data_IF_204871644049
#
_entry.id   IF_204871644049
#
_cell.length_a   1.000
_cell.length_b   1.000
_cell.length_c   1.000
_cell.angle_alpha   90.00
_cell.angle_beta   90.00
_cell.angle_gamma   90.00
#
_symmetry.space_group_name_H-M   'P 1'
#
loop_
_entity.id
_entity.type
_entity.pdbx_description
1 polymer ?
#
# COMPACT_ATOMS: atom_id res chain seq x y z
N UNK A 1 35.69 1.68 49.10
CA UNK A 1 35.34 0.68 50.11
C UNK A 1 34.13 0.02 49.97
N UNK A 2 34.21 -1.43 50.35
CA UNK A 2 33.11 -2.31 50.74
C UNK A 2 32.37 -2.31 49.40
N UNK A 3 32.73 -4.30 48.51
CA UNK A 3 31.70 -4.82 47.82
C UNK A 3 30.64 -5.25 48.75
N UNK A 4 30.10 -5.38 48.14
CA UNK A 4 29.08 -7.03 48.36
C UNK A 4 28.20 -7.46 47.24
N UNK A 5 29.04 -8.84 46.83
CA UNK A 5 28.10 -9.48 45.70
C UNK A 5 26.93 -10.28 46.55
N UNK A 6 26.32 -10.94 46.25
CA UNK A 6 25.26 -11.80 46.24
C UNK A 6 24.89 -12.81 45.03
N UNK A 7 25.21 -13.83 45.10
CA UNK A 7 24.52 -15.11 44.47
C UNK A 7 24.05 -15.80 44.97
N UNK A 8 22.98 -16.41 44.59
CA UNK A 8 21.94 -17.50 44.71
C UNK A 8 21.61 -18.08 43.48
N UNK A 9 21.83 -19.22 42.83
CA UNK A 9 21.18 -20.71 42.95
C UNK A 9 20.52 -20.74 41.93
N UNK A 10 20.67 -22.33 41.26
CA UNK A 10 19.27 -23.16 40.17
C UNK A 10 19.17 -23.82 41.15
N UNK A 11 17.67 -23.88 40.76
CA UNK A 11 16.54 -24.93 41.09
C UNK A 11 15.91 -25.85 39.60
N UNK A 12 16.93 -26.71 39.36
CA UNK A 12 16.26 -27.82 38.09
C UNK A 12 15.27 -28.84 39.19
N UNK A 13 13.84 -28.80 38.59
CA UNK A 13 13.24 -29.80 38.51
C UNK A 13 12.98 -30.80 37.37
N UNK A 14 13.18 -31.92 37.95
CA UNK A 14 12.72 -33.08 36.88
C UNK A 14 11.90 -34.17 37.34
N UNK A 15 10.53 -34.01 36.66
CA UNK A 15 9.55 -35.10 37.16
C UNK A 15 8.35 -35.31 35.71
N UNK A 16 8.51 -36.52 35.44
CA UNK A 16 8.49 -37.69 35.36
C UNK A 16 7.10 -38.34 34.50
N UNK A 17 7.32 -39.00 33.47
CA UNK A 17 6.60 -39.97 32.67
C UNK A 17 5.28 -40.22 33.55
N UNK A 18 4.19 -40.89 33.17
CA UNK A 18 3.29 -41.98 33.68
C UNK A 18 2.30 -42.12 32.37
N UNK A 19 3.05 -43.29 31.90
CA UNK A 19 2.17 -44.41 30.83
C UNK A 19 1.24 -45.31 31.68
N UNK A 20 0.12 -45.20 31.21
CA UNK A 20 -1.02 -46.21 31.32
C UNK A 20 -2.18 -46.29 29.84
N UNK A 21 -1.84 -47.87 29.66
CA UNK A 21 -2.47 -48.41 28.54
C UNK A 21 -3.58 -49.34 29.60
N UNK A 22 -4.10 -49.30 28.50
CA UNK A 22 -5.67 -50.46 28.54
C UNK A 22 -7.13 -50.36 28.92
N UNK A 23 -7.66 -50.93 28.36
CA UNK A 23 -8.17 -51.62 27.74
C UNK A 23 -9.73 -51.74 27.19
N UNK A 24 -10.30 -52.17 26.49
CA UNK A 24 -11.17 -52.55 25.63
C UNK A 24 -12.80 -52.52 26.18
N UNK A 25 -14.06 -52.32 25.27
CA UNK A 25 -15.31 -52.91 25.71
C UNK A 25 -15.90 -51.96 24.59
N UNK A 26 -16.68 -52.97 23.77
CA UNK A 26 -17.87 -52.11 22.80
C UNK A 26 -19.01 -51.24 23.26
N UNK A 27 -19.23 -51.09 21.84
CA UNK A 27 -20.88 -50.75 21.82
C UNK A 27 -21.64 -49.46 22.30
N UNK A 28 -22.22 -49.65 20.30
CA UNK A 28 -23.14 -47.74 20.22
C UNK A 28 -23.23 -46.96 20.13
N UNK A 29 -23.79 -46.81 18.53
CA UNK A 29 -24.30 -45.61 18.06
C UNK A 29 -24.56 -44.11 18.82
N UNK A 30 -24.19 -43.16 18.77
CA UNK A 30 -25.48 -41.77 18.11
C UNK A 30 -24.30 -40.73 18.00
N UNK A 31 -24.99 -40.86 16.20
CA UNK A 31 -24.49 -39.39 15.43
C UNK A 31 -24.52 -38.36 16.24
N UNK A 32 -23.45 -37.41 16.45
CA UNK A 32 -23.26 -36.24 16.31
C UNK A 32 -22.57 -36.13 15.35
N UNK A 33 -22.83 -35.39 13.87
CA UNK A 33 -22.15 -34.14 13.09
C UNK A 33 -21.95 -33.42 13.25
N UNK A 34 -20.95 -33.08 14.33
CA UNK A 34 -20.01 -32.17 14.80
C UNK A 34 -19.34 -32.02 13.51
N UNK A 35 -19.51 -30.93 12.44
CA UNK A 35 -18.91 -30.63 11.61
C UNK A 35 -17.89 -29.86 12.47
N UNK A 36 -16.33 -30.39 12.14
CA UNK A 36 -15.23 -30.07 12.73
C UNK A 36 -14.75 -28.53 11.39
N UNK A 37 -15.44 -27.41 11.32
CA UNK A 37 -15.31 -25.92 10.86
C UNK A 37 -14.06 -26.17 10.70
N UNK A 38 -13.29 -26.67 10.00
CA UNK A 38 -11.92 -26.10 9.56
C UNK A 38 -12.07 -24.73 9.74
N UNK A 39 -11.31 -23.72 10.43
CA UNK A 39 -11.48 -22.44 9.61
C UNK A 39 -10.48 -22.15 8.72
N UNK A 40 -11.01 -22.05 8.05
CA UNK A 40 -9.99 -21.53 6.85
C UNK A 40 -9.19 -20.10 7.20
N UNK A 41 -7.52 -19.97 6.99
CA UNK A 41 -7.00 -19.02 7.01
C UNK A 41 -6.66 -18.37 6.00
N UNK A 42 -7.03 -17.21 5.19
CA UNK A 42 -6.37 -16.29 4.33
C UNK A 42 -5.09 -15.74 4.25
N UNK A 43 -4.26 -15.66 3.48
CA UNK A 43 -3.10 -14.61 3.88
C UNK A 43 -3.01 -13.60 2.54
N UNK A 44 -3.03 -12.78 3.13
CA UNK A 44 -3.14 -11.30 2.70
C UNK A 44 -1.64 -10.65 2.93
N UNK A 45 -1.14 -10.38 1.15
CA UNK A 45 0.02 -9.79 1.46
C UNK A 45 -0.14 -8.17 0.42
N UNK A 46 0.66 -7.35 1.13
CA UNK A 46 -0.04 -6.63 0.49
C UNK A 46 0.79 -4.90 0.97
N UNK A 47 1.05 -4.22 0.17
CA UNK A 47 1.67 -2.51 0.52
C UNK A 47 0.86 -1.89 1.82
N UNK A 48 1.94 -1.04 2.38
CA UNK A 48 1.25 -0.89 3.71
C UNK A 48 0.17 -0.02 3.80
N UNK A 49 -0.25 0.96 2.52
CA UNK A 49 -1.32 2.67 2.52
C UNK A 49 -2.77 1.68 2.71
N UNK A 50 -2.76 0.62 2.16
CA UNK A 50 -4.51 -0.04 2.50
C UNK A 50 -4.80 -0.96 3.37
N UNK A 51 -3.54 -1.23 4.31
CA UNK A 51 -3.85 -1.81 5.59
C UNK A 51 -5.30 -1.51 6.24
N UNK A 52 -5.30 -0.24 6.29
CA UNK A 52 -6.76 -0.19 6.91
C UNK A 52 -7.86 -0.21 6.31
N UNK A 53 -7.94 -0.58 5.41
CA UNK A 53 -8.95 -0.50 4.13
C UNK A 53 -9.79 -1.81 4.16
N UNK A 54 -8.65 -2.69 4.01
CA UNK A 54 -8.00 -4.34 3.90
C UNK A 54 -8.54 -4.66 5.40
N UNK A 55 -8.72 -4.52 6.11
CA UNK A 55 -9.34 -4.48 7.41
C UNK A 55 -10.71 -4.38 7.42
N UNK A 56 -11.09 -3.21 7.05
CA UNK A 56 -12.21 -2.95 7.18
C UNK A 56 -13.51 -3.69 6.09
N UNK A 57 -12.92 -4.18 5.41
CA UNK A 57 -13.29 -5.05 4.08
C UNK A 57 -13.76 -6.43 4.74
N UNK A 58 -12.53 -6.66 5.11
CA UNK A 58 -12.20 -8.46 5.95
C UNK A 58 -13.73 -8.40 7.30
N UNK A 59 -13.49 -7.09 7.91
CA UNK A 59 -14.53 -7.04 8.62
C UNK A 59 -15.97 -7.17 8.72
N UNK A 60 -16.75 -6.88 7.27
CA UNK A 60 -17.20 -6.26 6.47
C UNK A 60 -17.70 -7.95 5.88
N UNK A 61 -17.22 -8.43 5.28
CA UNK A 61 -16.62 -10.09 4.33
C UNK A 61 -16.74 -10.95 4.98
N UNK A 62 -16.51 -10.82 6.75
CA UNK A 62 -16.92 -11.61 7.52
C UNK A 62 -18.38 -11.62 8.57
N UNK A 63 -18.88 -10.49 8.10
CA UNK A 63 -20.88 -10.73 8.46
C UNK A 63 -21.34 -11.48 6.77
N UNK A 64 -20.93 -11.74 6.03
CA UNK A 64 -21.55 -12.90 4.66
C UNK A 64 -21.34 -13.99 5.22
N UNK A 65 -22.07 -15.02 4.70
CA UNK A 65 -22.02 -16.14 4.73
C UNK A 65 -21.02 -16.78 3.84
N UNK A 66 -20.18 -16.18 2.90
CA UNK A 66 -18.66 -16.68 2.41
C UNK A 66 -17.70 -16.46 3.56
N UNK A 67 -17.57 -14.96 4.22
CA UNK A 67 -16.57 -14.62 4.80
C UNK A 67 -16.31 -15.60 6.20
N UNK A 68 -18.19 -16.07 6.47
CA UNK A 68 -18.27 -16.14 8.20
C UNK A 68 -17.14 -17.22 8.68
N UNK A 69 -16.42 -17.06 9.92
CA UNK A 69 -15.37 -17.86 10.36
C UNK A 69 -13.94 -17.88 9.72
N UNK A 70 -13.87 -17.09 8.48
CA UNK A 70 -12.49 -17.05 7.87
C UNK A 70 -11.51 -15.57 8.83
N UNK A 71 -10.29 -16.79 9.01
CA UNK A 71 -9.56 -15.71 9.79
C UNK A 71 -8.22 -15.01 8.47
N UNK A 72 -7.70 -14.16 8.80
CA UNK A 72 -6.51 -13.61 8.18
C UNK A 72 -5.42 -13.48 8.44
N UNK A 73 -4.58 -13.67 7.74
CA UNK A 73 -3.20 -13.29 8.29
C UNK A 73 -2.48 -12.13 7.34
N UNK A 74 -2.11 -11.13 7.94
CA UNK A 74 -1.65 -10.21 6.90
C UNK A 74 0.12 -9.78 7.14
N UNK A 75 0.64 -9.49 5.80
CA UNK A 75 2.23 -8.56 5.97
C UNK A 75 1.60 -7.52 4.97
N UNK A 76 2.24 -6.25 5.32
CA UNK A 76 2.23 -5.04 5.04
C UNK A 76 3.80 -4.56 5.00
N UNK A 77 4.17 -3.84 3.82
CA UNK A 77 5.07 -3.06 3.94
C UNK A 77 5.59 -2.26 2.88
N UNK A 78 6.81 -2.34 2.45
CA UNK A 78 6.98 -1.62 0.65
C UNK A 78 6.64 -2.52 -0.11
N UNK A 79 5.67 -1.88 -1.32
CA UNK A 79 5.31 -3.20 -2.47
C UNK A 79 6.60 -3.80 -2.68
N UNK A 80 7.21 -3.35 -3.29
CA UNK A 80 8.51 -4.08 -3.77
C UNK A 80 9.07 -4.90 -3.17
N UNK A 81 8.96 -4.49 -1.61
CA UNK A 81 9.77 -5.79 -1.21
C UNK A 81 8.28 -6.84 -0.64
N UNK A 82 7.16 -6.59 -0.41
CA UNK A 82 6.35 -7.67 -0.66
C UNK A 82 6.54 -8.64 -1.60
N UNK A 83 6.32 -8.02 -2.80
CA UNK A 83 6.44 -8.94 -4.04
C UNK A 83 7.18 -9.70 -4.14
N UNK A 84 8.74 -9.47 -3.92
CA UNK A 84 9.99 -9.91 -3.20
C UNK A 84 9.58 -11.06 -2.94
N UNK A 85 9.03 -10.78 -1.75
CA UNK A 85 8.95 -11.40 -0.55
C UNK A 85 8.27 -12.68 -0.87
N UNK A 86 7.59 -12.48 -1.72
CA UNK A 86 6.22 -13.96 -1.89
C UNK A 86 6.76 -14.22 -3.06
N UNK A 87 7.55 -13.98 -4.08
CA UNK A 87 8.51 -14.56 -5.13
C UNK A 87 9.45 -15.74 -3.71
N UNK A 88 10.26 -14.99 -3.28
CA UNK A 88 10.78 -15.74 -1.84
C UNK A 88 10.09 -16.67 -1.24
N UNK A 89 8.76 -17.36 -1.10
CA UNK A 89 8.14 -18.18 -0.58
C UNK A 89 7.66 -17.62 0.85
N UNK A 90 6.96 -16.07 0.87
CA UNK A 90 6.28 -16.10 1.66
C UNK A 90 4.79 -16.52 1.39
N UNK A 91 4.56 -16.84 2.26
CA UNK A 91 3.05 -17.38 1.92
C UNK A 91 1.65 -16.33 1.26
N UNK A 92 0.99 -16.66 0.75
CA UNK A 92 -0.20 -15.58 0.04
C UNK A 92 -0.87 -16.14 -0.44
N UNK A 93 -1.98 -16.15 -0.63
CA UNK A 93 -3.46 -16.24 -0.94
C UNK A 93 -4.27 -15.17 -2.16
N UNK A 94 -3.39 -14.02 -1.33
CA UNK A 94 -3.92 -13.06 -1.90
C UNK A 94 -3.15 -11.81 -1.77
N UNK A 95 -2.63 -10.71 -3.02
CA UNK A 95 -2.05 -9.76 -2.97
C UNK A 95 -2.35 -8.41 -3.39
N UNK A 96 -1.90 -7.33 -2.61
CA UNK A 96 -2.82 -6.10 -2.66
C UNK A 96 -1.22 -4.93 -2.82
N UNK A 97 -0.81 -4.33 -4.12
CA UNK A 97 0.71 -3.83 -4.61
C UNK A 97 0.10 -2.26 -4.97
N UNK A 98 1.09 -1.82 -4.94
CA UNK A 98 1.00 0.00 -5.65
C UNK A 98 1.08 -0.43 -6.95
N UNK A 99 1.64 -0.53 -7.71
CA UNK A 99 1.95 -0.66 -9.32
C UNK A 99 2.10 -2.55 -9.54
N UNK A 100 1.40 -2.53 -10.64
CA UNK A 100 1.04 -3.41 -11.63
C UNK A 100 2.67 -4.00 -11.81
N UNK A 101 3.69 -3.65 -12.10
CA UNK A 101 5.36 -4.51 -12.06
C UNK A 101 5.36 -5.14 -10.86
N UNK A 102 4.63 -4.75 -9.67
CA UNK A 102 4.38 -5.75 -8.86
C UNK A 102 4.02 -7.25 -8.40
N UNK A 103 2.80 -7.01 -9.65
CA UNK A 103 2.06 -8.30 -10.05
C UNK A 103 2.49 -8.85 -11.00
N UNK A 104 2.56 -8.57 -12.00
CA UNK A 104 3.38 -8.65 -13.19
C UNK A 104 5.44 -9.75 -12.91
N UNK A 105 5.82 -9.12 -11.76
CA UNK A 105 6.82 -10.34 -11.22
C UNK A 105 6.38 -11.63 -10.42
N UNK A 106 5.40 -11.44 -10.28
CA UNK A 106 4.37 -13.20 -9.59
C UNK A 106 4.26 -13.67 -10.67
N UNK A 107 3.11 -13.27 -11.76
CA UNK A 107 2.91 -13.76 -13.18
C UNK A 107 4.31 -14.45 -13.85
N UNK A 108 5.74 -13.86 -14.06
CA UNK A 108 7.41 -14.02 -14.13
C UNK A 108 7.80 -15.58 -13.37
N UNK A 109 7.25 -15.40 -12.32
CA UNK A 109 7.73 -16.59 -10.72
C UNK A 109 6.47 -17.40 -10.98
N UNK A 110 5.21 -17.57 -12.17
CA UNK A 110 4.35 -18.16 -12.14
C UNK A 110 3.54 -18.54 -11.06
N UNK A 111 3.83 -17.82 -9.94
CA UNK A 111 2.57 -17.78 -8.73
C UNK A 111 1.19 -17.03 -9.01
N UNK A 112 0.90 -16.29 -10.07
CA UNK A 112 -0.62 -15.38 -10.66
C UNK A 112 -0.42 -15.51 -12.28
N UNK A 113 -1.66 -15.84 -12.35
CA UNK A 113 -1.70 -15.89 -13.79
C UNK A 113 -1.50 -15.12 -14.29
N UNK A 114 -1.28 -15.48 -15.97
CA UNK A 114 -1.15 -14.08 -17.22
C UNK A 114 -2.31 -13.43 -16.96
N UNK A 115 -3.49 -13.78 -16.80
CA UNK A 115 -5.09 -13.26 -17.02
C UNK A 115 -5.17 -12.72 -15.79
N UNK A 116 -4.20 -12.15 -15.03
CA UNK A 116 -5.14 -11.52 -13.95
C UNK A 116 -5.59 -9.76 -13.97
N UNK A 117 -5.11 -9.59 -15.03
CA UNK A 117 -5.51 -8.29 -15.52
C UNK A 117 -7.21 -8.69 -16.49
N UNK A 118 -7.83 -9.40 -16.86
CA UNK A 118 -8.60 -9.39 -18.19
C UNK A 118 -9.53 -9.37 -17.27
N UNK A 119 -10.33 -8.69 -15.77
CA UNK A 119 -11.12 -8.71 -15.34
C UNK A 119 -11.49 -6.60 -16.03
N UNK A 120 -13.02 -6.28 -15.93
CA UNK A 120 -13.47 -5.16 -16.22
C UNK A 120 -12.76 -4.17 -15.38
N UNK A 121 -12.15 -4.60 -14.52
CA UNK A 121 -11.08 -3.33 -13.46
C UNK A 121 -9.25 -3.19 -14.06
N UNK A 122 -9.23 -4.42 -14.66
CA UNK A 122 -8.24 -4.79 -15.45
C UNK A 122 -6.96 -4.98 -14.20
N UNK A 123 -7.58 -5.53 -13.09
CA UNK A 123 -6.56 -6.01 -11.55
C UNK A 123 -6.53 -4.83 -11.29
N UNK A 124 -7.14 -3.92 -11.37
CA UNK A 124 -7.17 -2.57 -10.31
C UNK A 124 -8.11 -2.87 -9.49
N UNK A 125 -8.11 -2.49 -8.30
CA UNK A 125 -8.87 -2.76 -6.83
C UNK A 125 -8.96 -1.85 -6.07
N UNK A 126 -8.11 -0.94 -5.93
CA UNK A 126 -8.20 0.23 -5.60
C UNK A 126 -7.98 1.37 -6.34
N UNK A 127 -7.82 2.92 -6.03
CA UNK A 127 -7.31 3.67 -6.48
C UNK A 127 -7.56 5.09 -5.73
N UNK A 128 -6.37 5.82 -5.93
CA UNK A 128 -5.89 7.35 -5.75
C UNK A 128 -5.08 8.35 -6.11
N UNK A 129 -4.85 9.76 -6.13
CA UNK A 129 -4.40 10.49 -6.90
C UNK A 129 -2.80 10.87 -5.87
N UNK A 130 -1.85 11.66 -6.26
CA UNK A 130 -0.96 11.85 -5.86
C UNK A 130 -0.85 13.37 -5.34
N UNK A 131 -0.98 13.84 -3.90
CA UNK A 131 -1.23 15.01 -3.32
C UNK A 131 -0.47 15.66 -2.93
N UNK A 132 0.09 16.88 -2.28
CA UNK A 132 1.07 17.68 -1.55
C UNK A 132 0.45 17.62 -0.02
N UNK A 133 1.17 16.55 0.82
CA UNK A 133 0.70 16.89 2.25
C UNK A 133 1.29 17.97 2.75
N UNK A 134 0.49 18.89 3.43
CA UNK A 134 1.42 19.97 4.48
C UNK A 134 0.90 20.17 5.65
N UNK A 135 2.31 20.95 6.21
CA UNK A 135 1.37 21.31 7.50
C UNK A 135 0.31 21.77 8.39
N UNK A 136 -0.19 21.73 9.07
CA UNK A 136 -1.30 22.37 9.39
C UNK A 136 -1.64 24.02 8.79
N UNK A 137 -2.58 24.28 8.32
CA UNK A 137 -2.27 26.03 7.98
C UNK A 137 -1.43 26.20 6.72
N UNK A 138 -1.22 24.84 6.34
CA UNK A 138 0.21 25.23 5.26
C UNK A 138 1.25 26.38 5.36
N UNK A 139 1.95 26.53 6.05
CA UNK A 139 2.86 27.94 6.73
C UNK A 139 3.68 28.08 6.03
N UNK A 140 4.30 27.37 4.44
CA UNK A 140 5.29 27.15 3.40
C UNK A 140 4.43 28.15 1.89
N UNK A 141 3.17 28.43 2.08
CA UNK A 141 1.95 28.51 0.84
C UNK A 141 2.46 27.96 0.02
N UNK A 142 2.61 26.42 0.15
CA UNK A 142 2.66 25.49 -1.04
C UNK A 142 1.57 25.61 -1.69
N UNK A 143 1.15 25.55 -2.76
CA UNK A 143 -0.22 25.84 -4.11
C UNK A 143 0.07 24.66 -5.39
N UNK A 144 1.17 23.92 -5.39
CA UNK A 144 1.41 22.93 -6.39
C UNK A 144 3.24 22.87 -6.22
N UNK A 145 3.47 22.00 -7.85
CA UNK A 145 4.26 21.61 -7.78
C UNK A 145 5.65 22.47 -7.97
N UNK A 146 5.56 23.62 -8.73
CA UNK A 146 6.82 24.73 -8.65
C UNK A 146 7.17 25.08 -7.52
N UNK A 147 6.39 24.92 -6.32
CA UNK A 147 6.60 25.53 -5.23
C UNK A 147 7.60 24.51 -4.50
N UNK A 148 7.62 22.83 -4.89
CA UNK A 148 8.81 22.24 -4.08
C UNK A 148 9.87 22.52 -4.35
N UNK A 149 10.44 22.96 -5.36
CA UNK A 149 11.84 23.27 -5.92
C UNK A 149 12.53 24.81 -5.59
N UNK A 150 11.74 25.38 -4.60
CA UNK A 150 11.98 26.62 -3.88
C UNK A 150 12.82 26.05 -3.15
N UNK A 151 14.38 27.13 -2.68
CA UNK A 151 14.93 26.85 -1.51
C UNK A 151 14.07 26.57 -0.05
N UNK A 152 14.63 25.72 0.69
CA UNK A 152 14.50 25.82 2.23
C UNK A 152 13.19 25.45 2.10
N UNK A 153 12.83 24.36 1.20
CA UNK A 153 11.22 23.31 1.27
C UNK A 153 11.97 21.94 1.71
N UNK A 154 11.30 21.15 2.53
CA UNK A 154 12.01 19.86 2.72
C UNK A 154 10.95 19.20 2.12
N UNK A 155 11.39 18.29 1.50
CA UNK A 155 10.12 16.93 1.14
C UNK A 155 10.37 15.96 1.32
N UNK A 156 9.37 15.07 2.50
CA UNK A 156 9.71 13.76 2.45
C UNK A 156 8.48 12.71 1.28
N UNK A 157 9.18 11.71 1.01
CA UNK A 157 8.66 10.76 -0.62
C UNK A 157 9.50 9.81 0.19
N UNK A 158 8.84 8.53 -0.11
CA UNK A 158 9.12 7.21 0.29
C UNK A 158 10.43 6.88 -1.06
N UNK A 159 11.06 5.64 -0.64
CA UNK A 159 12.07 5.11 -1.29
C UNK A 159 11.63 4.52 -3.02
N UNK A 160 11.95 5.34 -3.89
CA UNK A 160 11.64 4.05 -5.03
C UNK A 160 11.95 2.76 -5.67
N UNK A 161 13.04 2.14 -5.15
CA UNK A 161 13.74 0.92 -4.73
C UNK A 161 13.05 0.17 -4.15
N UNK A 162 12.15 0.54 -2.88
CA UNK A 162 11.43 -0.61 -2.70
C UNK A 162 10.06 -0.04 -2.03
N UNK A 163 9.83 1.06 -2.57
CA UNK A 163 8.22 1.40 -2.69
C UNK A 163 8.02 1.78 -3.88
N UNK A 164 6.55 1.25 -3.85
CA UNK A 164 5.59 1.62 -5.61
C UNK A 164 5.26 3.03 -5.16
N UNK A 165 4.62 3.32 -4.00
CA UNK A 165 4.21 4.65 -3.53
C UNK A 165 4.94 6.02 -4.51
N UNK A 166 6.36 5.84 -3.78
CA UNK A 166 7.64 6.14 -4.62
C UNK A 166 7.84 6.70 -6.24
N UNK A 167 6.91 5.60 -6.81
CA UNK A 167 7.01 5.63 -8.28
C UNK A 167 6.03 6.33 -8.87
N UNK A 168 4.81 6.40 -8.05
CA UNK A 168 3.88 7.49 -8.90
C UNK A 168 3.60 8.73 -7.96
N UNK A 169 4.93 8.80 -6.75
CA UNK A 169 5.26 10.52 -6.55
C UNK A 169 6.01 11.42 -7.61
N UNK A 170 6.82 10.16 -8.19
CA UNK A 170 8.03 10.46 -8.61
C UNK A 170 7.50 10.76 -10.94
N UNK A 171 6.56 9.90 -10.90
CA UNK A 171 5.67 9.88 -12.08
C UNK A 171 4.92 11.56 -12.16
N UNK A 172 4.20 11.36 -11.06
CA UNK A 172 3.29 12.90 -10.98
C UNK A 172 4.40 14.11 -11.04
N UNK A 173 5.29 13.90 -10.87
CA UNK A 173 6.12 15.54 -10.51
C UNK A 173 6.98 15.02 -12.11
N UNK A 174 7.42 14.27 -13.03
CA UNK A 174 7.54 14.34 -14.36
C UNK A 174 6.28 14.92 -15.18
N UNK A 175 5.10 14.13 -14.89
CA UNK A 175 4.48 14.37 -16.10
C UNK A 175 3.59 16.16 -15.70
N UNK A 176 3.96 16.81 -14.50
CA UNK A 176 3.82 18.10 -14.19
C UNK A 176 4.40 19.00 -15.60
N UNK A 177 5.76 18.21 -15.93
CA UNK A 177 6.32 19.31 -16.92
C UNK A 177 5.69 18.64 -18.22
N UNK A 178 5.98 16.78 -18.55
CA UNK A 178 5.92 16.88 -19.80
C UNK A 178 3.90 16.96 -20.45
N UNK A 179 3.43 16.84 -19.29
CA UNK A 179 2.03 17.33 -19.68
C UNK A 179 1.97 18.78 -19.88
N UNK A 180 2.44 19.36 -19.31
CA UNK A 180 2.53 20.87 -19.78
C UNK A 180 3.54 21.44 -20.74
N UNK A 181 4.08 20.81 -21.60
CA UNK A 181 4.51 20.97 -23.20
C UNK A 181 6.35 21.11 -22.82
N UNK A 182 6.83 20.50 -21.53
CA UNK A 182 7.85 20.51 -21.48
C UNK A 182 8.68 19.61 -22.24
N UNK A 183 9.76 19.19 -22.09
CA UNK A 183 10.65 18.30 -22.79
C UNK A 183 11.16 17.44 -21.43
N UNK A 184 11.61 15.87 -21.52
CA UNK A 184 11.66 15.06 -21.06
C UNK A 184 13.26 15.58 -20.57
N UNK A 185 14.16 16.51 -20.86
CA UNK A 185 15.42 17.35 -20.43
C UNK A 185 14.80 18.16 -19.14
N UNK A 186 13.86 18.97 -19.97
CA UNK A 186 13.54 19.87 -18.46
C UNK A 186 12.66 19.10 -17.19
N UNK A 187 11.81 17.96 -17.61
CA UNK A 187 11.03 17.22 -16.35
C UNK A 187 12.48 16.47 -16.27
N UNK A 188 13.60 15.81 -16.06
CA UNK A 188 14.47 15.31 -16.00
C UNK A 188 14.95 16.73 -15.00
N UNK A 189 15.76 17.53 -15.39
CA UNK A 189 15.49 19.00 -14.60
C UNK A 189 15.16 19.27 -13.53
N UNK A 190 13.75 18.98 -13.64
CA UNK A 190 12.77 19.84 -12.71
C UNK A 190 13.08 18.64 -11.46
N UNK A 191 12.85 17.01 -11.46
CA UNK A 191 13.05 15.60 -10.72
C UNK A 191 14.42 15.84 -10.40
N UNK A 192 15.31 16.78 -10.51
CA UNK A 192 16.95 16.62 -9.81
C UNK A 192 16.68 18.17 -8.79
N UNK A 193 16.28 18.91 -9.62
CA UNK A 193 15.84 20.38 -8.14
C UNK A 193 14.75 19.54 -7.32
N UNK A 194 13.81 18.95 -7.41
CA UNK A 194 12.74 18.14 -6.63
C UNK A 194 13.53 17.20 -5.67
N UNK A 195 14.39 16.31 -5.76
CA UNK A 195 15.09 15.37 -5.38
C UNK A 195 16.23 15.83 -4.49
N UNK A 196 16.82 17.27 -4.88
CA UNK A 196 17.73 18.31 -4.15
C UNK A 196 17.13 18.52 -2.48
N UNK A 197 15.80 18.93 -2.49
CA UNK A 197 14.84 19.36 -1.92
C UNK A 197 14.07 18.05 -0.18
N UNK A 198 14.67 16.64 -1.10
CA UNK A 198 14.30 15.65 0.05
C UNK A 198 14.90 15.45 0.84
N UNK A 199 14.50 15.22 2.15
CA UNK A 199 15.19 15.16 3.22
C UNK A 199 14.96 13.88 4.29
N UNK A 200 14.07 12.94 3.76
CA UNK A 200 13.56 11.49 3.93
C UNK A 200 12.81 10.74 2.89
N UNK A 201 14.02 9.63 2.55
CA UNK A 201 13.71 8.56 1.22
C UNK A 201 13.05 7.22 2.90
N UNK A 202 11.90 7.48 3.37
CA UNK A 202 11.43 5.85 4.16
C UNK A 202 11.44 4.67 2.94
N UNK A 203 11.25 3.78 3.64
CA UNK A 203 10.88 2.77 2.73
C UNK A 203 9.83 2.26 2.10
N UNK A 204 8.04 2.89 3.10
CA UNK A 204 6.94 2.67 2.22
C UNK A 204 6.52 3.67 2.21
N UNK A 205 5.51 4.16 1.76
CA UNK A 205 4.78 5.25 1.91
C UNK A 205 3.85 5.23 3.04
N UNK A 206 3.73 4.43 3.59
CA UNK A 206 3.12 4.52 4.91
C UNK A 206 4.35 5.07 6.36
N UNK A 207 4.90 4.77 6.03
CA UNK A 207 6.67 5.12 6.43
C UNK A 207 6.82 6.34 6.47
N UNK A 208 6.45 6.49 5.40
CA UNK A 208 6.94 8.39 4.85
C UNK A 208 5.81 9.26 5.71
N UNK A 209 4.54 8.96 5.32
CA UNK A 209 3.73 9.16 6.18
C UNK A 209 3.97 9.65 7.77
N UNK A 210 4.30 8.46 8.46
CA UNK A 210 4.60 8.52 9.64
C UNK A 210 5.87 9.26 9.81
N UNK A 211 7.06 9.75 9.21
CA UNK A 211 8.17 10.19 9.56
C UNK A 211 8.00 11.83 9.30
N UNK A 212 6.36 12.33 8.09
CA UNK A 212 6.41 13.59 7.80
C UNK A 212 5.53 13.91 9.43
N UNK A 213 4.38 13.11 9.89
CA UNK A 213 3.74 13.43 10.96
C UNK A 213 4.48 13.70 12.61
N UNK A 214 5.52 12.94 12.16
CA UNK A 214 7.16 13.06 13.72
C UNK A 214 7.80 14.20 13.38
N UNK A 215 7.15 15.25 12.22
CA UNK A 215 7.82 16.20 12.41
C UNK A 215 8.65 16.88 11.14
N UNK A 216 9.10 15.34 10.21
CA UNK A 216 10.38 15.56 9.08
C UNK A 216 9.79 16.39 8.02
N UNK A 217 10.62 17.18 7.32
CA UNK A 217 10.11 17.83 6.18
C UNK A 217 9.07 19.02 6.88
N UNK A 218 8.77 19.84 5.36
CA UNK A 218 7.56 20.28 5.13
C UNK A 218 6.38 20.02 4.18
N UNK A 219 6.76 18.93 3.56
CA UNK A 219 5.77 18.41 2.32
C UNK A 219 6.16 17.09 2.36
N UNK A 220 4.78 16.18 2.24
CA UNK A 220 4.93 14.89 2.24
C UNK A 220 4.33 14.42 0.43
N UNK A 221 5.24 13.98 -0.80
CA UNK A 221 4.70 13.66 -1.27
C UNK A 221 3.75 12.42 -0.73
N UNK A 222 2.27 12.03 -1.07
CA UNK A 222 1.10 11.40 -0.61
C UNK A 222 0.09 10.93 -1.68
N UNK A 223 -0.66 9.57 -1.09
CA UNK A 223 -1.63 9.28 -1.52
C UNK A 223 -2.65 10.08 -1.07
N UNK A 224 -3.84 10.69 -1.85
CA UNK A 224 -5.09 11.34 -1.23
C UNK A 224 -5.73 10.80 -0.06
N UNK A 225 -5.70 9.20 0.48
CA UNK A 225 -6.25 8.56 1.34
C UNK A 225 -5.33 8.52 2.38
N UNK A 226 -4.15 8.84 1.97
CA UNK A 226 -3.24 8.59 3.22
C UNK A 226 -3.64 10.20 4.27
N UNK A 227 -3.78 10.99 3.64
CA UNK A 227 -3.73 12.57 4.04
C UNK A 227 -5.44 12.23 4.31
N UNK A 228 -6.25 11.72 3.98
CA UNK A 228 -7.90 11.34 4.61
C UNK A 228 -7.54 10.57 6.12
N UNK A 229 -6.93 9.16 5.97
CA UNK A 229 -6.89 8.42 6.69
C UNK A 229 -5.91 9.05 8.17
N UNK A 230 -4.46 10.24 7.78
CA UNK A 230 -4.09 10.63 9.10
C UNK A 230 -5.27 11.84 9.48
N UNK A 231 -5.84 12.12 8.98
CA UNK A 231 -7.21 13.38 9.66
C UNK A 231 -8.21 12.71 10.45
N UNK A 232 -8.63 10.78 9.71
CA UNK A 232 -9.30 9.99 10.22
C UNK A 232 -8.89 9.94 12.20
N UNK A 233 -7.21 10.14 12.14
CA UNK A 233 -6.51 9.47 13.13
C UNK A 233 -6.43 10.26 14.01
N UNK A 234 -6.82 11.77 13.64
CA UNK A 234 -6.63 13.29 14.78
C UNK A 234 -5.47 13.71 14.39
N UNK A 235 -4.92 13.03 13.19
CA UNK A 235 -3.42 14.17 12.97
C UNK A 235 -4.07 15.38 12.05
N UNK A 236 -3.06 16.16 12.18
CA UNK A 236 -3.28 17.54 12.32
C UNK A 236 -2.35 18.09 11.05
N UNK A 237 -2.90 17.75 9.82
CA UNK A 237 -2.17 17.93 8.45
C UNK A 237 -3.19 18.58 7.68
N UNK A 238 -3.05 19.94 6.66
CA UNK A 238 -3.82 19.90 5.51
C UNK A 238 -2.85 19.14 3.96
N UNK A 239 -3.52 19.28 3.01
CA UNK A 239 -2.85 19.29 1.52
C UNK A 239 -3.33 20.22 0.58
N UNK A 240 -3.00 19.65 -0.36
CA UNK A 240 -3.05 20.41 -2.27
C UNK A 240 -3.02 19.34 -2.99
N UNK A 241 -4.25 19.68 -3.93
CA UNK A 241 -4.74 18.43 -5.03
C UNK A 241 -4.08 19.65 -6.34
N UNK A 242 -2.69 18.88 -6.75
CA UNK A 242 -2.27 20.05 -7.52
C UNK A 242 -2.98 19.46 -8.88
N UNK A 243 -2.59 20.81 -10.09
CA UNK A 243 -3.64 21.19 -11.08
C UNK A 243 -3.12 19.70 -11.70
N UNK A 244 -2.17 19.37 -11.93
CA UNK A 244 -1.80 18.21 -12.37
C UNK A 244 -1.17 17.16 -11.80
N UNK A 245 -1.83 16.25 -11.94
CA UNK A 245 -1.13 14.63 -10.69
C UNK A 245 -1.59 13.43 -11.94
N UNK A 246 -1.43 12.43 -11.14
CA UNK A 246 -1.54 10.99 -11.72
C UNK A 246 -2.37 10.01 -10.84
N UNK A 247 -3.51 9.38 -11.42
CA UNK A 247 -4.70 8.46 -10.86
C UNK A 247 -3.41 7.40 -10.42
N UNK A 248 -3.76 7.16 -9.16
CA UNK A 248 -3.01 5.82 -8.64
C UNK A 248 -4.06 4.76 -8.61
N UNK A 249 -3.12 3.43 -9.48
CA UNK A 249 -4.27 2.42 -9.73
C UNK A 249 -3.29 1.18 -8.94
N UNK A 250 -4.00 0.89 -7.96
CA UNK A 250 -3.47 -0.13 -7.18
C UNK A 250 -4.23 -1.70 -6.96
N UNK A 251 -3.48 -2.61 -7.67
CA UNK A 251 -3.53 -3.63 -8.35
C UNK A 251 -3.84 -4.90 -7.42
N UNK A 252 -4.74 -6.08 -7.47
CA UNK A 252 -5.12 -6.73 -6.45
C UNK A 252 -5.09 -8.45 -7.44
N UNK A 253 -4.26 -9.03 -7.04
CA UNK A 253 -4.72 -10.42 -7.58
C UNK A 253 -4.47 -11.70 -6.42
N UNK A 254 -5.32 -12.77 -6.99
CA UNK A 254 -5.10 -14.07 -6.33
C UNK A 254 -3.97 -15.30 -6.67
N UNK A 255 -3.64 -15.84 -6.15
CA UNK A 255 -2.40 -16.53 -6.14
C UNK A 255 -2.93 -17.91 -7.02
N UNK A 256 -2.26 -18.52 -7.38
CA UNK A 256 -2.74 -19.88 -8.50
C UNK A 256 -3.17 -20.75 -7.47
N UNK A 257 -2.23 -21.12 -6.40
CA UNK A 257 -2.37 -22.08 -5.38
C UNK A 257 -3.31 -21.52 -4.20
N UNK A 258 -3.97 -20.55 -3.96
CA UNK A 258 -4.71 -19.70 -3.01
C UNK A 258 -5.54 -21.01 -2.80
N UNK A 259 -6.39 -20.37 -1.74
CA UNK A 259 -7.48 -21.01 -1.23
C UNK A 259 -8.35 -20.90 -2.12
N UNK A 260 -9.25 -21.60 -2.06
CA UNK A 260 -10.54 -21.06 -3.04
C UNK A 260 -11.36 -19.82 -2.93
N UNK A 261 -11.58 -20.07 -1.11
CA UNK A 261 -12.12 -18.50 -0.37
C UNK A 261 -11.35 -17.03 -0.80
N UNK A 262 -10.32 -17.40 -1.42
CA UNK A 262 -9.28 -16.27 -2.13
C UNK A 262 -10.13 -15.78 -3.15
N UNK A 263 -10.81 -16.40 -4.01
CA UNK A 263 -11.39 -15.47 -4.92
C UNK A 263 -12.34 -15.17 -4.79
N UNK A 264 -13.43 -15.49 -3.77
CA UNK A 264 -14.50 -15.09 -2.83
C UNK A 264 -14.23 -14.05 -2.37
N UNK A 265 -12.76 -13.60 -1.66
CA UNK A 265 -12.30 -12.32 -1.04
C UNK A 265 -12.24 -11.29 -2.51
N UNK A 266 -11.62 -12.05 -3.24
CA UNK A 266 -11.22 -10.78 -4.86
C UNK A 266 -12.64 -10.37 -4.88
N UNK A 267 -13.89 -11.21 -4.96
CA UNK A 267 -14.92 -10.73 -5.62
C UNK A 267 -15.50 -9.99 -4.80
N UNK A 268 -15.41 -9.83 -3.67
CA UNK A 268 -16.12 -8.64 -2.19
C UNK A 268 -15.52 -7.54 -2.19
N UNK A 269 -13.59 -7.66 -2.36
CA UNK A 269 -12.80 -6.35 -2.55
C UNK A 269 -13.53 -5.52 -3.80
N UNK A 270 -13.78 -6.13 -5.22
CA UNK A 270 -14.60 -5.40 -6.06
C UNK A 270 -16.05 -5.24 -6.15
N UNK A 271 -16.73 -5.86 -5.09
CA UNK A 271 -18.25 -5.32 -4.81
C UNK A 271 -18.50 -4.33 -4.28
N UNK A 272 -19.69 -3.38 -4.82
CA UNK A 272 -19.79 -2.18 -3.86
C UNK A 272 -19.90 -2.18 -1.95
N UNK A 273 -20.18 -2.95 -1.21
CA UNK A 273 -19.52 -2.87 -0.34
C UNK A 273 -18.21 -3.22 0.08
N UNK A 274 -17.14 -3.83 -0.81
CA UNK A 274 -15.98 -3.51 -0.62
C UNK A 274 -15.27 -2.32 -1.05
N UNK A 275 -15.63 -1.90 -2.33
CA UNK A 275 -15.56 -0.66 -2.87
C UNK A 275 -16.02 0.83 -1.80
N UNK A 276 -16.90 0.81 -0.74
CA UNK A 276 -17.19 1.57 -0.38
C UNK A 276 -16.59 1.57 1.12
N UNK A 277 -16.49 0.57 1.43
CA UNK A 277 -15.19 0.25 2.68
C UNK A 277 -13.79 1.36 2.29
N UNK A 278 -13.38 0.64 0.82
CA UNK A 278 -12.27 1.55 0.32
C UNK A 278 -12.52 3.01 0.48
N UNK A 279 -13.32 3.42 0.00
CA UNK A 279 -14.38 5.16 -0.23
C UNK A 279 -14.11 5.53 1.70
N UNK A 280 -14.63 5.05 2.14
CA UNK A 280 -14.71 5.45 3.96
C UNK A 280 -13.15 5.65 4.57
N UNK A 281 -12.08 5.03 3.73
CA UNK A 281 -10.75 4.83 3.76
C UNK A 281 -10.25 5.74 2.75
N UNK A 282 -10.51 6.43 2.49
CA UNK A 282 -9.92 7.61 1.62
C UNK A 282 -9.82 7.10 0.02
N UNK A 283 -10.27 5.84 -0.32
CA UNK A 283 -9.76 5.30 -2.13
C UNK A 283 -10.70 5.72 -2.69
N UNK A 284 -10.35 6.22 -3.72
CA UNK A 284 -11.49 6.54 -4.69
C UNK A 284 -11.76 5.07 -5.45
N UNK A 285 -13.43 4.75 -5.24
CA UNK A 285 -13.64 3.63 -5.71
C UNK A 285 -13.30 3.31 -7.95
N UNK A 286 -13.09 1.87 -7.69
CA UNK A 286 -12.60 1.57 -8.92
C UNK A 286 -13.61 0.78 -9.92
N UNK A 287 -14.86 1.28 -9.50
CA UNK A 287 -16.35 0.83 -9.88
C UNK A 287 -17.70 2.15 -9.76
N UNK A 288 -18.01 1.92 -10.83
CA UNK A 288 -19.31 2.93 -10.56
C UNK A 288 -20.29 2.73 -9.59
N UNK A 289 -21.22 3.67 -9.24
CA UNK A 289 -22.51 3.22 -8.37
C UNK A 289 -22.11 2.72 -6.93
N UNK A 290 -21.16 3.25 -6.54
CA UNK A 290 -20.77 2.94 -5.00
C UNK A 290 -20.63 4.36 -4.39
N UNK A 291 -21.56 4.06 -3.49
CA UNK A 291 -22.36 5.69 -2.89
C UNK A 291 -21.63 5.70 -1.10
N UNK A 292 -20.89 7.01 -0.69
CA UNK A 292 -20.42 7.27 0.75
C UNK A 292 -21.24 8.89 0.60
N UNK A 293 -22.05 8.91 1.60
CA UNK A 293 -22.35 10.50 1.95
C UNK A 293 -21.33 10.94 2.67
N UNK A 294 -20.55 10.80 3.01
CA UNK A 294 -19.19 11.46 3.71
C UNK A 294 -18.23 10.79 4.37
N UNK A 295 -17.04 11.60 4.01
CA UNK A 295 -15.98 10.56 4.05
C UNK A 295 -15.37 11.62 5.29
N UNK A 296 -14.89 11.01 5.95
CA UNK A 296 -14.62 11.46 7.08
C UNK A 296 -12.96 12.05 7.14
N UNK A 297 -12.41 13.16 7.68
CA UNK A 297 -11.21 13.38 7.50
C UNK A 297 -10.78 14.00 5.62
N UNK A 298 -11.61 13.90 4.77
CA UNK A 298 -11.42 15.01 3.40
C UNK A 298 -11.34 16.30 3.77
N UNK A 299 -11.22 16.86 2.78
CA UNK A 299 -11.06 18.31 2.72
C UNK A 299 -12.71 19.01 2.56
N UNK A 300 -13.66 18.25 1.64
CA UNK A 300 -14.83 18.23 1.71
C UNK A 300 -15.53 16.91 1.98
N UNK A 301 -15.87 16.90 2.84
CA UNK A 301 -16.35 15.35 3.51
C UNK A 301 -17.28 14.96 2.61
N UNK A 302 -18.10 15.81 1.92
CA UNK A 302 -19.61 15.79 1.06
C UNK A 302 -18.98 15.52 -0.38
N UNK A 303 -17.82 16.07 -0.77
CA UNK A 303 -17.56 15.74 -1.92
C UNK A 303 -15.76 15.20 -1.59
N UNK A 304 -15.72 14.27 -1.29
CA UNK A 304 -14.11 13.95 -0.99
C UNK A 304 -13.08 13.71 -1.90
N UNK A 305 -13.39 13.24 -3.21
CA UNK A 305 -12.62 12.92 -4.40
C UNK A 305 -13.07 14.27 -5.34
N UNK A 306 -12.24 15.33 -5.21
CA UNK A 306 -12.47 16.40 -6.19
C UNK A 306 -11.76 15.47 -7.94
N UNK A 307 -12.22 16.34 -9.19
CA UNK A 307 -11.10 15.94 -9.75
C UNK A 307 -9.74 17.29 -10.14
N UNK A 308 -9.33 16.71 -10.35
CA UNK A 308 -7.67 17.54 -10.54
C UNK A 308 -8.19 17.95 -12.12
N UNK A 309 -7.44 19.13 -12.04
CA UNK A 309 -7.64 20.04 -13.48
C UNK A 309 -6.96 19.02 -14.91
N UNK A 310 -6.27 18.60 -14.48
CA UNK A 310 -5.72 17.31 -15.62
C UNK A 310 -5.00 16.56 -14.65
N UNK A 311 -5.73 15.07 -14.73
CA UNK A 311 -5.51 13.93 -14.40
C UNK A 311 -4.48 13.49 -15.64
N UNK A 312 -3.69 12.34 -15.15
CA UNK A 312 -2.33 11.56 -15.98
C UNK A 312 -3.14 10.28 -15.29
N UNK A 313 -2.90 9.78 -16.60
CA UNK A 313 -2.63 8.15 -16.50
C UNK A 313 -1.63 7.11 -17.22
N UNK A 314 -1.77 6.07 -17.01
CA UNK A 314 -0.20 5.11 -17.22
C UNK A 314 -0.58 4.78 -18.57
N UNK A 315 -1.89 4.81 -18.97
CA UNK A 315 -2.68 3.88 -20.38
C UNK A 315 -2.06 5.09 -21.26
N UNK A 316 -2.69 6.50 -20.89
CA UNK A 316 -2.84 7.78 -22.00
C UNK A 316 -1.69 8.29 -21.82
N UNK A 317 -0.41 8.60 -20.74
CA UNK A 317 0.39 9.43 -20.97
C UNK A 317 2.07 9.04 -20.39
N UNK A 318 1.77 7.58 -20.43
CA UNK A 318 3.22 7.16 -20.22
C UNK A 318 2.77 5.69 -20.72
N UNK A 319 2.29 4.52 -21.80
CA UNK A 319 2.43 3.45 -22.33
C UNK A 319 1.69 2.34 -21.90
N UNK A 320 2.81 2.23 -20.46
CA UNK A 320 2.96 1.02 -19.72
C UNK A 320 3.71 0.75 -18.96
N UNK A 321 3.72 0.36 -17.30
CA UNK A 321 4.33 -0.21 -16.17
C UNK A 321 5.57 -0.80 -16.86
N UNK A 322 5.86 -1.64 -17.73
CA UNK A 322 6.76 -2.14 -18.49
C UNK A 322 7.91 -0.91 -18.84
N UNK A 323 7.29 -0.09 -19.84
CA UNK A 323 8.25 1.04 -20.10
C UNK A 323 8.34 1.60 -19.33
N UNK A 324 7.49 2.43 -18.20
CA UNK A 324 7.95 3.31 -16.91
C UNK A 324 9.41 2.26 -16.13
N UNK A 325 9.21 1.48 -15.83
CA UNK A 325 9.92 0.74 -15.19
C UNK A 325 11.36 0.42 -15.45
N UNK A 326 11.20 0.23 -16.99
CA UNK A 326 12.74 0.40 -18.03
C UNK A 326 13.43 1.94 -17.99
N UNK A 327 12.84 2.65 -18.64
CA UNK A 327 12.80 4.28 -18.22
C UNK A 327 13.33 4.96 -17.03
N UNK A 328 12.23 4.62 -15.79
CA UNK A 328 12.68 5.45 -14.76
C UNK A 328 12.70 4.66 -13.82
N UNK A 329 12.97 3.48 -13.58
CA UNK A 329 13.13 2.87 -12.29
C UNK A 329 14.33 1.68 -12.32
N UNK A 330 14.89 1.45 -13.90
CA UNK A 330 16.15 0.41 -13.90
C UNK A 330 17.63 0.79 -13.01
N UNK A 331 17.74 -0.53 -12.48
CA UNK A 331 18.69 -0.48 -11.16
C UNK A 331 19.83 0.75 -11.25
N UNK A 332 20.40 0.66 -13.20
CA UNK A 332 21.61 1.52 -13.14
C UNK A 332 21.17 2.44 -14.00
N UNK A 333 20.29 2.55 -14.60
CA UNK A 333 20.11 3.15 -15.81
C UNK A 333 18.63 3.95 -15.63
N UNK A 334 17.91 3.89 -14.76
CA UNK A 334 16.75 4.45 -14.77
C UNK A 334 16.83 6.34 -14.45
N UNK A 335 15.85 7.05 -14.94
CA UNK A 335 16.25 8.35 -14.71
C UNK A 335 15.97 8.52 -13.10
N UNK A 336 15.03 8.18 -12.34
CA UNK A 336 14.61 8.84 -11.00
C UNK A 336 16.09 7.90 -10.04
N UNK A 337 16.56 6.59 -10.47
CA UNK A 337 17.26 6.31 -9.99
C UNK A 337 18.77 7.10 -9.70
N UNK A 338 19.16 7.45 -11.07
CA UNK A 338 20.50 8.30 -11.45
C UNK A 338 20.20 10.28 -10.90
N UNK A 339 18.82 10.47 -10.42
CA UNK A 339 18.87 11.40 -9.46
C UNK A 339 18.63 11.86 -8.34
N UNK A 340 18.56 10.39 -8.23
CA UNK A 340 18.75 10.07 -6.46
C UNK A 340 19.86 9.60 -6.25
N UNK A 341 20.63 9.24 -6.80
CA UNK A 341 22.50 8.87 -6.92
C UNK A 341 23.01 10.75 -6.81
N UNK A 342 22.55 10.61 -7.51
CA UNK A 342 23.05 12.78 -7.92
C UNK A 342 22.93 13.29 -6.89
N UNK A 343 21.56 13.30 -5.85
CA UNK A 343 21.18 13.99 -5.00
C UNK A 343 21.70 14.11 -3.86
N UNK A 344 23.12 12.76 -3.73
CA UNK A 344 23.42 12.24 -2.29
C UNK A 344 22.96 11.43 -1.39
N UNK A 345 21.58 11.08 -1.73
CA UNK A 345 20.40 10.61 -0.87
C UNK A 345 20.03 8.66 -1.03
N UNK A 346 20.93 8.67 -2.57
CA UNK A 346 21.17 6.95 -2.49
C UNK A 346 22.12 6.25 -1.27
N UNK A 347 21.26 6.18 0.02
CA UNK A 347 21.89 5.01 0.32
C UNK A 347 21.13 4.13 1.31
#
# INVERSE_FOLDING_TARGET
MKNRFRAVAALALVASLAISACGGGDDDEAGSGGGSGSSTTLHIVGFAVPEAANKAIATEWNKTEAGKGVKFETSYGASGDQSRAVVSGLKADYVHFSVASDVTRLVDAGLVADTWDDGPTKGIVSSSVVVLAVRKGNPKNIKGWDDLIKPGIGIVTPNPASSGSARWNALAAWGHISANGGTDAQAEEYLTKLFANVVSLPSSGRDATTAFLGGTGDVLLAYENEAILARQSGEELDWVVPDTTILIENPGAVLTKADPKAKEWYDFVLSPEGQRQFALKGFRPVIDGVKVDEVEGALDPKNPFPTPKKLLTVKDDFESWSALSKKFFAEDTGIVVKVIAASGKAK
#
